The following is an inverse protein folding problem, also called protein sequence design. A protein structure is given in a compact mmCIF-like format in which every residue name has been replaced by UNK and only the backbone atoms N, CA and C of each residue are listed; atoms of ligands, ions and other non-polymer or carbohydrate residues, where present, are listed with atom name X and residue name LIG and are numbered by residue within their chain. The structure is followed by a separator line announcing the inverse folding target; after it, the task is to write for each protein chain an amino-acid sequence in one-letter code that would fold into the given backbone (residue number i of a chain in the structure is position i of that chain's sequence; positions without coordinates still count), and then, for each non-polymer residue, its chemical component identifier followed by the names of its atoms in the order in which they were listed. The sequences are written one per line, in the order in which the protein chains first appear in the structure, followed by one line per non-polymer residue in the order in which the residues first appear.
data_IF_968884692704
#
_entry.id   IF_968884692704
#
_cell.length_a   1.000
_cell.length_b   1.000
_cell.length_c   1.000
_cell.angle_alpha   90.00
_cell.angle_beta   90.00
_cell.angle_gamma   90.00
#
_symmetry.space_group_name_H-M   'P 1'
#
loop_
_entity.id
_entity.type
_entity.pdbx_description
1 polymer ?
#
# COMPACT_ATOMS: atom_id res chain seq x y z
N UNK A 1 1.17 -21.62 -66.12
CA UNK A 1 1.27 -20.20 -66.41
C UNK A 1 0.16 -19.32 -65.71
N UNK A 2 0.74 -18.87 -64.18
CA UNK A 2 0.12 -18.25 -63.19
C UNK A 2 0.63 -16.77 -63.31
N UNK A 3 0.05 -15.71 -64.06
CA UNK A 3 0.29 -14.28 -63.63
C UNK A 3 0.19 -13.41 -62.52
N UNK A 4 1.18 -13.31 -61.93
CA UNK A 4 0.78 -12.85 -60.53
C UNK A 4 0.72 -11.14 -61.04
N UNK A 5 -0.90 -11.50 -60.75
CA UNK A 5 -1.75 -9.96 -60.93
C UNK A 5 -1.46 -8.85 -60.04
N UNK A 6 -0.13 -8.42 -60.23
CA UNK A 6 0.54 -7.24 -59.34
C UNK A 6 -0.60 -6.04 -59.42
N UNK A 7 -1.24 -5.63 -58.71
CA UNK A 7 -2.22 -4.63 -58.73
C UNK A 7 -1.55 -3.19 -58.40
N UNK A 8 -1.85 -2.33 -59.52
CA UNK A 8 -0.85 -1.46 -59.34
C UNK A 8 -1.62 -0.71 -58.06
N UNK A 9 -0.48 -0.23 -56.75
CA UNK A 9 -1.31 0.35 -55.96
C UNK A 9 -1.78 1.78 -56.07
N UNK A 10 -1.74 2.26 -56.59
CA UNK A 10 -2.05 3.69 -57.68
C UNK A 10 -3.74 3.73 -58.69
N UNK A 11 -3.54 2.32 -58.92
CA UNK A 11 -5.06 2.12 -59.28
C UNK A 11 -5.95 1.32 -58.57
N UNK A 12 -5.46 0.43 -57.56
CA UNK A 12 -6.05 0.32 -56.36
C UNK A 12 -6.35 1.54 -55.52
N UNK A 13 -5.73 2.26 -55.17
CA UNK A 13 -6.25 3.89 -54.35
C UNK A 13 -7.31 4.27 -54.92
N UNK A 14 -6.95 4.21 -55.95
CA UNK A 14 -8.33 5.29 -56.75
C UNK A 14 -9.58 4.50 -56.77
N UNK A 15 -9.32 3.11 -57.04
CA UNK A 15 -10.90 2.28 -57.19
C UNK A 15 -11.45 2.28 -55.22
N UNK A 16 -10.59 2.39 -55.11
CA UNK A 16 -10.45 2.10 -53.38
C UNK A 16 -11.40 3.07 -52.73
N UNK A 17 -10.95 4.56 -53.92
CA UNK A 17 -11.45 6.20 -53.18
C UNK A 17 -10.81 6.44 -51.64
N UNK A 18 -9.36 5.97 -52.02
CA UNK A 18 -8.64 6.25 -50.67
C UNK A 18 -7.77 7.28 -51.24
N UNK A 19 -6.78 7.78 -50.34
CA UNK A 19 -5.50 8.15 -50.67
C UNK A 19 -4.41 7.18 -50.37
N UNK A 20 -3.26 7.61 -51.51
CA UNK A 20 -2.64 6.33 -51.71
C UNK A 20 -1.88 6.13 -50.21
N UNK A 21 -1.56 7.19 -49.53
CA UNK A 21 -0.25 7.13 -48.10
C UNK A 21 -1.62 6.42 -47.11
N UNK A 22 -2.87 6.32 -47.45
CA UNK A 22 -3.57 5.33 -46.40
C UNK A 22 -2.96 3.67 -46.86
N UNK A 23 -2.56 3.62 -48.12
CA UNK A 23 -2.25 1.89 -48.58
C UNK A 23 -0.90 1.99 -47.72
N UNK A 24 -0.07 2.87 -47.32
CA UNK A 24 0.97 2.52 -46.61
C UNK A 24 0.92 2.60 -44.85
N UNK A 25 -0.29 2.97 -44.65
CA UNK A 25 -0.14 3.05 -43.49
C UNK A 25 -0.10 2.49 -42.23
N UNK A 26 0.72 2.17 -41.42
CA UNK A 26 0.84 1.19 -40.43
C UNK A 26 0.29 1.83 -39.28
N UNK A 27 -1.10 1.25 -38.07
CA UNK A 27 -1.68 1.71 -37.00
C UNK A 27 -0.68 1.59 -36.13
N UNK A 28 0.56 2.34 -35.92
CA UNK A 28 1.40 2.12 -34.68
C UNK A 28 0.91 1.78 -33.14
N UNK A 29 -0.41 2.35 -33.37
CA UNK A 29 -0.89 1.90 -31.66
C UNK A 29 -0.79 0.82 -31.17
N UNK A 30 -0.77 0.04 -31.97
CA UNK A 30 -1.24 -1.81 -31.25
C UNK A 30 0.56 -2.03 -30.84
N UNK A 31 1.15 -2.22 -31.60
CA UNK A 31 3.11 -1.77 -31.04
C UNK A 31 3.06 -1.15 -29.88
N UNK A 32 2.93 -0.33 -29.66
CA UNK A 32 2.57 0.92 -28.47
C UNK A 32 1.59 0.40 -27.38
N UNK A 33 0.79 -0.26 -27.61
CA UNK A 33 0.49 -0.71 -26.48
C UNK A 33 0.92 -2.19 -25.80
N UNK A 34 1.12 -3.14 -26.67
CA UNK A 34 1.50 -4.48 -26.58
C UNK A 34 3.20 -3.90 -25.79
N UNK A 35 3.78 -2.90 -26.15
CA UNK A 35 5.25 -2.28 -25.41
C UNK A 35 4.35 -2.16 -23.88
N UNK A 36 3.58 -1.55 -23.66
CA UNK A 36 2.85 -0.72 -23.01
C UNK A 36 2.34 -1.50 -22.00
N UNK A 37 1.82 -3.01 -22.04
CA UNK A 37 1.05 -3.91 -21.66
C UNK A 37 2.65 -4.67 -21.17
N UNK A 38 3.49 -4.64 -21.55
CA UNK A 38 4.57 -5.59 -21.24
C UNK A 38 5.12 -5.08 -19.71
N UNK A 39 5.30 -3.64 -19.78
CA UNK A 39 5.94 -2.65 -18.91
C UNK A 39 4.92 -2.65 -17.56
N UNK A 40 3.28 -2.95 -17.94
CA UNK A 40 2.31 -2.99 -16.71
C UNK A 40 2.41 -4.34 -16.02
N UNK A 41 2.93 -5.48 -16.99
CA UNK A 41 3.28 -6.62 -16.34
C UNK A 41 4.49 -7.06 -15.53
N UNK A 42 5.27 -6.34 -15.96
CA UNK A 42 6.75 -6.10 -15.09
C UNK A 42 6.40 -5.61 -13.88
N UNK A 43 5.26 -4.32 -14.18
CA UNK A 43 5.47 -3.51 -12.80
C UNK A 43 4.60 -4.24 -11.62
N UNK A 44 3.53 -4.71 -12.37
CA UNK A 44 2.25 -6.08 -11.46
C UNK A 44 3.53 -7.46 -10.88
N UNK A 45 4.45 -7.73 -11.29
CA UNK A 45 5.20 -8.21 -10.61
C UNK A 45 6.02 -8.02 -9.47
N UNK A 46 6.33 -7.41 -9.38
CA UNK A 46 7.13 -6.29 -7.96
C UNK A 46 5.76 -5.97 -7.21
N UNK A 47 4.74 -5.21 -7.71
CA UNK A 47 3.64 -4.54 -6.87
C UNK A 47 2.41 -5.11 -7.55
N UNK A 48 1.67 -6.54 -7.11
CA UNK A 48 0.65 -7.05 -7.47
C UNK A 48 -1.24 -6.25 -7.19
N UNK A 49 -0.74 -5.14 -6.20
CA UNK A 49 -1.53 -4.37 -5.66
C UNK A 49 -1.93 -3.13 -6.37
N UNK A 50 -1.18 -2.86 -7.50
CA UNK A 50 -0.75 -1.81 -8.26
C UNK A 50 -2.03 -1.37 -9.29
N UNK A 51 -2.87 -1.14 -8.91
CA UNK A 51 -4.13 -0.28 -9.39
C UNK A 51 -3.57 0.73 -10.76
N UNK A 52 -3.94 1.48 -12.13
CA UNK A 52 -4.23 2.41 -12.69
C UNK A 52 -3.44 3.57 -12.59
N UNK A 53 -4.01 4.21 -11.19
CA UNK A 53 -3.33 5.18 -10.62
C UNK A 53 -1.81 4.84 -10.08
N UNK A 54 -1.20 4.03 -9.47
CA UNK A 54 0.03 3.56 -9.39
C UNK A 54 0.90 3.40 -10.53
N UNK A 55 0.34 2.48 -11.37
CA UNK A 55 1.28 2.12 -12.45
C UNK A 55 1.24 3.29 -13.09
N UNK A 56 -0.03 3.94 -13.55
CA UNK A 56 0.65 5.33 -14.37
C UNK A 56 2.15 6.28 -13.41
N UNK A 57 1.76 6.34 -12.09
CA UNK A 57 2.75 7.48 -11.45
C UNK A 57 3.90 6.51 -11.64
N UNK A 58 4.03 5.03 -11.54
CA UNK A 58 5.73 4.28 -12.01
C UNK A 58 5.91 4.13 -12.65
N UNK A 59 5.55 4.20 -13.87
CA UNK A 59 5.98 4.05 -15.55
C UNK A 59 5.70 5.68 -15.82
N UNK A 60 5.34 6.47 -15.50
CA UNK A 60 5.43 7.86 -15.69
C UNK A 60 4.45 8.27 -17.15
N UNK A 61 3.12 7.77 -16.82
CA UNK A 61 2.35 7.22 -17.48
C UNK A 61 1.24 7.60 -17.67
N UNK A 62 0.24 8.29 -19.08
CA UNK A 62 -1.25 8.96 -18.40
C UNK A 62 -1.61 7.78 -17.92
N UNK A 63 -2.66 7.94 -16.98
CA UNK A 63 -3.74 6.82 -16.18
C UNK A 63 -4.88 6.46 -17.12
N UNK A 64 -5.26 7.09 -18.36
CA UNK A 64 -6.35 6.80 -19.23
C UNK A 64 -5.58 5.87 -20.12
N UNK A 65 -4.42 5.70 -20.94
CA UNK A 65 -3.43 4.83 -21.82
C UNK A 65 -3.61 3.90 -21.03
N UNK A 66 -2.77 3.55 -19.60
CA UNK A 66 -2.41 2.80 -18.30
C UNK A 66 -4.30 1.94 -18.54
N UNK A 67 -5.50 2.42 -18.02
CA UNK A 67 -6.23 1.73 -17.58
C UNK A 67 -7.44 1.02 -19.16
N UNK A 68 -6.81 1.98 -20.24
CA UNK A 68 -7.33 1.45 -21.73
C UNK A 68 -6.73 0.22 -22.09
N UNK A 69 -5.14 0.41 -22.14
CA UNK A 69 -4.23 -0.84 -22.05
C UNK A 69 -4.68 -2.04 -20.90
N UNK A 70 -4.92 -2.04 -20.03
CA UNK A 70 -5.69 -2.88 -19.21
C UNK A 70 -6.47 -3.67 -19.22
N UNK A 71 -7.60 -2.41 -20.00
CA UNK A 71 -8.90 -3.21 -20.58
C UNK A 71 -8.67 -3.97 -21.77
N UNK A 72 -7.72 -3.69 -22.76
CA UNK A 72 -7.77 -4.37 -23.99
C UNK A 72 -7.26 -5.45 -23.71
N UNK A 73 -6.39 -5.59 -22.70
CA UNK A 73 -5.54 -7.16 -22.29
C UNK A 73 -5.80 -7.87 -21.11
N UNK A 74 -7.14 -7.37 -20.90
CA UNK A 74 -7.88 -8.31 -19.69
C UNK A 74 -7.12 -8.00 -18.18
N UNK A 75 -5.91 -7.23 -18.04
CA UNK A 75 -5.46 -7.31 -16.72
C UNK A 75 -6.01 -6.49 -15.73
N UNK A 76 -6.30 -7.36 -15.17
CA UNK A 76 -6.98 -6.64 -13.59
C UNK A 76 -5.32 -7.19 -12.53
N UNK A 77 -5.44 -6.21 -11.56
CA UNK A 77 -4.87 -5.79 -10.11
C UNK A 77 -5.24 -6.36 -9.33
N UNK A 78 -4.47 -7.89 -8.95
CA UNK A 78 -4.71 -8.35 -7.55
C UNK A 78 -5.63 -7.62 -6.73
N UNK A 79 -6.94 -8.13 -6.02
CA UNK A 79 -7.82 -7.32 -4.81
C UNK A 79 -8.05 -8.67 -3.89
N UNK A 80 -7.76 -8.21 -2.64
CA UNK A 80 -8.54 -9.20 -1.58
C UNK A 80 -10.16 -8.69 -1.71
N UNK A 81 -10.89 -9.99 -1.94
CA UNK A 81 -12.36 -9.34 -1.55
C UNK A 81 -12.88 -8.88 0.37
N UNK A 82 -13.42 -7.60 -0.41
CA UNK A 82 -13.70 -7.82 1.18
C UNK A 82 -14.56 -8.01 1.67
N UNK A 83 -14.79 -7.78 2.97
CA UNK A 83 -15.39 -8.50 4.00
C UNK A 83 -17.02 -7.91 3.93
N UNK A 84 -18.41 -8.26 3.71
CA UNK A 84 -19.20 -7.61 4.35
C UNK A 84 -19.49 -6.93 5.38
N UNK A 85 -19.42 -5.75 5.72
CA UNK A 85 -19.66 -5.14 6.89
C UNK A 85 -20.92 -5.99 7.87
N UNK A 86 -21.04 -6.30 9.07
CA UNK A 86 -22.08 -6.52 10.14
C UNK A 86 -21.86 -5.41 10.92
N UNK A 87 -23.13 -4.99 10.68
CA UNK A 87 -23.26 -3.31 11.27
C UNK A 87 -23.56 -4.28 12.93
N UNK A 88 -22.49 -3.60 13.62
CA UNK A 88 -22.28 -4.01 15.14
C UNK A 88 -23.12 -2.65 15.94
N UNK A 89 -23.46 -3.27 16.96
CA UNK A 89 -24.17 -2.19 17.87
C UNK A 89 -23.34 -1.00 18.37
N UNK A 90 -23.87 0.46 18.32
CA UNK A 90 -23.47 1.63 18.82
C UNK A 90 -22.75 1.62 19.99
N UNK A 91 -21.81 0.87 20.68
CA UNK A 91 -21.11 1.38 22.19
C UNK A 91 -19.67 2.45 21.70
N UNK A 92 -20.31 3.40 22.25
CA UNK A 92 -19.42 4.39 22.00
C UNK A 92 -18.53 4.39 23.65
N UNK A 93 -18.78 3.66 24.17
CA UNK A 93 -17.22 3.88 25.10
C UNK A 93 -16.19 3.29 25.04
N UNK A 94 -15.18 4.46 25.58
CA UNK A 94 -13.80 4.27 25.23
C UNK A 94 -13.42 4.58 26.47
N UNK A 95 -12.13 3.79 27.12
CA UNK A 95 -11.27 4.08 27.99
C UNK A 95 -10.52 5.29 28.09
N UNK A 96 -10.29 5.95 26.72
CA UNK A 96 -9.54 6.83 26.75
C UNK A 96 -10.23 7.45 24.92
N UNK A 97 -10.31 8.90 24.81
CA UNK A 97 -11.04 9.42 23.82
C UNK A 97 -10.48 8.92 22.55
N UNK A 98 -11.01 9.22 21.24
CA UNK A 98 -11.13 9.29 19.73
C UNK A 98 -10.67 10.90 19.28
N UNK A 99 -9.21 11.00 19.72
CA UNK A 99 -8.34 11.88 19.61
C UNK A 99 -8.75 12.42 17.69
N UNK A 100 -8.78 11.27 16.62
CA UNK A 100 -8.11 11.25 15.44
C UNK A 100 -9.98 11.92 14.99
N UNK A 101 -11.04 12.03 15.74
CA UNK A 101 -12.15 12.88 15.20
C UNK A 101 -11.86 13.98 14.85
N UNK A 102 -11.15 14.94 15.90
CA UNK A 102 -10.75 16.22 16.00
C UNK A 102 -9.50 16.04 15.21
N UNK A 103 -8.59 16.06 15.40
CA UNK A 103 -6.99 16.34 14.98
C UNK A 103 -6.58 15.79 13.91
N UNK A 104 -6.59 16.10 12.76
CA UNK A 104 -5.45 15.50 11.80
C UNK A 104 -3.69 15.84 11.54
N UNK A 105 -3.01 14.76 11.27
CA UNK A 105 -1.69 14.65 10.76
C UNK A 105 -1.32 15.91 10.34
N UNK A 106 -0.33 16.86 10.47
CA UNK A 106 -0.09 18.08 10.71
C UNK A 106 1.38 17.90 9.89
N UNK A 107 2.71 17.56 10.54
CA UNK A 107 3.10 17.19 10.51
C UNK A 107 4.17 15.38 10.40
N UNK A 108 5.28 15.25 10.44
CA UNK A 108 6.08 13.71 11.04
C UNK A 108 6.06 13.94 12.38
N UNK A 109 5.59 12.53 12.65
CA UNK A 109 5.50 12.31 14.16
C UNK A 109 4.51 12.80 14.96
N UNK A 110 3.39 13.80 14.47
CA UNK A 110 2.35 14.25 15.01
C UNK A 110 1.14 13.26 15.51
N UNK A 111 1.10 12.16 14.85
CA UNK A 111 0.01 10.99 14.96
C UNK A 111 0.56 9.90 14.62
N UNK A 112 0.61 8.97 15.43
CA UNK A 112 1.02 7.44 15.21
C UNK A 112 -0.59 6.83 15.06
N UNK A 113 -0.53 5.67 13.75
CA UNK A 113 -1.76 4.71 14.30
C UNK A 113 -0.96 2.67 14.66
N UNK A 114 -1.65 2.83 15.38
CA UNK A 114 -0.80 1.66 15.70
C UNK A 114 -2.20 0.15 15.62
N UNK A 115 -1.69 -0.39 14.92
CA UNK A 115 -2.60 -2.35 15.11
C UNK A 115 -2.13 -3.27 14.86
N UNK A 116 -2.78 -4.76 15.14
CA UNK A 116 -1.92 -5.89 14.71
C UNK A 116 -2.63 -6.96 13.52
N UNK A 117 -1.88 -7.55 12.93
CA UNK A 117 -2.80 -8.56 12.41
C UNK A 117 -2.10 -10.20 12.41
N UNK A 118 -2.68 -11.16 12.20
CA UNK A 118 -2.38 -12.47 12.27
C UNK A 118 -2.20 -12.68 10.89
N UNK A 119 -1.23 -13.79 10.33
CA UNK A 119 -0.87 -14.52 9.02
C UNK A 119 -0.76 -15.73 9.44
N UNK A 120 -1.33 -16.71 9.20
CA UNK A 120 -1.33 -18.31 9.09
C UNK A 120 -0.27 -19.24 8.00
N UNK A 121 0.69 -19.52 9.05
CA UNK A 121 1.85 -20.10 7.81
C UNK A 121 1.53 -21.52 8.70
N UNK A 122 1.86 -22.34 7.28
CA UNK A 122 0.90 -24.24 7.94
C UNK A 122 0.31 -24.41 9.25
N UNK A 123 0.90 -24.88 10.32
CA UNK A 123 -0.07 -24.89 11.34
C UNK A 123 -0.23 -24.42 12.39
N UNK A 124 0.51 -22.91 11.79
CA UNK A 124 1.43 -22.13 13.05
C UNK A 124 0.51 -20.80 13.19
N UNK A 125 0.24 -19.97 13.97
CA UNK A 125 0.11 -17.91 13.42
C UNK A 125 1.06 -17.15 13.68
N UNK A 126 1.58 -16.66 13.01
CA UNK A 126 2.29 -15.69 12.83
C UNK A 126 1.71 -13.90 13.39
N UNK A 127 1.99 -13.30 14.37
CA UNK A 127 1.40 -12.26 14.61
C UNK A 127 2.14 -10.99 14.54
N UNK A 128 2.02 -9.98 13.77
CA UNK A 128 2.62 -9.01 13.32
C UNK A 128 2.14 -7.32 13.37
N UNK A 129 2.63 -6.69 14.63
CA UNK A 129 2.24 -5.17 14.96
C UNK A 129 2.99 -4.61 14.02
N UNK A 130 2.28 -3.46 13.68
CA UNK A 130 3.05 -1.99 12.95
C UNK A 130 2.10 -1.14 13.69
N UNK A 131 3.22 0.31 13.41
CA UNK A 131 3.06 1.34 13.63
C UNK A 131 3.11 2.74 12.48
N UNK A 132 2.45 3.44 12.27
CA UNK A 132 2.56 4.07 11.15
C UNK A 132 2.37 5.23 11.20
N UNK A 133 3.07 6.40 10.69
CA UNK A 133 2.91 7.41 11.19
C UNK A 133 1.95 8.03 9.86
N UNK A 134 0.58 9.24 10.93
CA UNK A 134 -0.15 9.50 9.68
C UNK A 134 0.11 10.31 8.81
N UNK A 135 0.79 11.15 8.72
CA UNK A 135 1.09 11.96 8.44
C UNK A 135 2.25 11.83 7.01
N UNK A 136 3.29 10.60 7.09
CA UNK A 136 4.27 10.63 6.00
C UNK A 136 3.99 9.07 5.87
N UNK A 137 3.08 8.67 5.96
CA UNK A 137 2.40 7.00 5.87
C UNK A 137 3.55 5.98 5.88
N UNK A 138 4.81 6.31 6.42
CA UNK A 138 6.28 5.82 6.85
C UNK A 138 5.16 4.31 7.75
N UNK A 139 5.91 3.10 7.56
CA UNK A 139 6.00 2.07 8.97
C UNK A 139 7.17 2.60 9.97
N UNK A 140 6.69 3.10 10.93
CA UNK A 140 7.59 3.67 11.43
C UNK A 140 8.41 2.55 13.00
N UNK A 141 7.91 1.32 13.17
CA UNK A 141 8.28 0.13 13.83
C UNK A 141 7.28 -0.74 13.20
N UNK A 142 7.58 -1.98 13.97
CA UNK A 142 7.13 -3.24 13.57
C UNK A 142 7.50 -4.25 14.77
N UNK A 143 7.09 -5.37 15.10
CA UNK A 143 7.37 -6.49 15.54
C UNK A 143 6.95 -7.72 15.23
N UNK A 144 7.28 -8.69 15.33
CA UNK A 144 7.11 -10.32 14.57
C UNK A 144 6.90 -11.27 15.86
N UNK A 145 6.30 -11.96 16.30
CA UNK A 145 6.25 -12.89 17.23
C UNK A 145 5.15 -14.38 16.56
N UNK A 146 5.40 -15.27 17.79
CA UNK A 146 4.49 -16.28 17.44
C UNK A 146 3.73 -16.49 18.59
N UNK A 147 3.29 -15.46 19.41
CA UNK A 147 2.28 -15.30 20.20
C UNK A 147 1.47 -14.39 20.65
N UNK A 148 0.41 -14.23 20.38
CA UNK A 148 -0.63 -12.78 21.02
C UNK A 148 -0.50 -12.68 22.20
N UNK A 149 0.29 -11.34 22.52
CA UNK A 149 1.18 -10.93 24.07
C UNK A 149 1.03 -9.40 23.92
N UNK A 150 0.91 -8.67 24.67
CA UNK A 150 1.48 -7.12 24.78
C UNK A 150 2.54 -7.10 24.76
N UNK A 151 3.64 -7.82 24.55
CA UNK A 151 4.82 -7.73 24.21
C UNK A 151 4.81 -7.41 22.51
N UNK A 152 4.07 -8.14 21.75
CA UNK A 152 4.13 -7.93 20.51
C UNK A 152 3.73 -5.90 20.37
N UNK A 153 3.06 -5.82 21.09
CA UNK A 153 3.37 -4.05 20.83
C UNK A 153 4.12 -2.61 21.27
N UNK A 154 4.39 -3.36 22.85
CA UNK A 154 6.08 -2.87 23.08
C UNK A 154 6.94 -2.84 22.37
N UNK A 155 7.18 -3.99 21.68
CA UNK A 155 8.36 -4.18 20.97
C UNK A 155 8.57 -3.26 19.73
N UNK A 156 6.71 -3.42 19.31
CA UNK A 156 7.02 -2.27 18.17
C UNK A 156 7.11 -1.08 18.38
N UNK A 157 6.51 -0.53 19.68
CA UNK A 157 6.49 0.97 20.37
C UNK A 157 8.07 1.26 20.36
N UNK A 158 9.11 0.11 21.25
CA UNK A 158 9.67 0.74 21.23
C UNK A 158 11.10 0.46 19.60
N UNK A 159 10.58 -0.38 18.97
CA UNK A 159 11.63 -0.56 17.96
C UNK A 159 11.25 0.92 16.95
N UNK A 160 10.30 1.18 16.98
CA UNK A 160 9.41 2.76 16.81
C UNK A 160 10.53 3.99 17.15
N UNK A 161 10.20 4.01 18.15
CA UNK A 161 11.06 5.38 19.04
C UNK A 161 12.16 5.05 19.20
N UNK A 162 13.07 3.89 18.95
CA UNK A 162 14.16 3.69 18.83
C UNK A 162 15.08 4.40 17.68
N UNK A 163 14.19 4.77 16.67
CA UNK A 163 14.38 5.25 14.96
C UNK A 163 13.68 6.68 14.95
N UNK A 164 12.78 6.64 15.59
CA UNK A 164 12.35 8.03 15.17
C UNK A 164 11.79 8.62 16.13
N UNK A 165 11.20 10.14 16.09
CA UNK A 165 10.92 10.96 17.34
C UNK A 165 9.54 10.19 18.02
N UNK A 166 9.67 10.48 19.18
CA UNK A 166 8.53 9.89 20.26
C UNK A 166 7.36 10.80 19.29
N UNK A 167 6.18 10.39 18.70
CA UNK A 167 4.93 10.73 18.43
C UNK A 167 4.27 11.59 19.85
N UNK A 168 3.57 12.62 19.15
CA UNK A 168 2.61 13.30 20.52
C UNK A 168 1.42 12.13 20.42
N UNK A 169 0.48 11.69 19.82
CA UNK A 169 -0.59 11.09 19.53
C UNK A 169 -0.13 10.01 19.07
N UNK A 170 -0.89 8.47 19.64
CA UNK A 170 -0.59 7.19 19.46
C UNK A 170 -2.16 7.12 19.76
N UNK A 171 -2.43 6.37 18.52
CA UNK A 171 -4.14 5.71 18.27
C UNK A 171 -3.92 4.40 18.08
N UNK A 172 -5.05 3.75 18.86
CA UNK A 172 -4.75 2.37 18.51
C UNK A 172 -6.54 2.12 18.67
N UNK A 173 -6.32 0.42 18.44
CA UNK A 173 -8.16 -0.16 18.98
C UNK A 173 -8.15 -0.22 20.49
N UNK A 174 -9.21 -0.71 21.26
CA UNK A 174 -9.13 -1.49 22.56
C UNK A 174 -8.79 -2.47 22.77
N UNK A 175 -7.95 -3.16 21.97
CA UNK A 175 -7.14 -4.35 22.15
C UNK A 175 -6.32 -4.58 23.72
N UNK A 176 -6.62 -5.98 24.40
CA UNK A 176 -6.03 -5.65 25.27
C UNK A 176 -4.98 -5.42 26.00
N UNK A 177 -4.23 -5.63 24.60
CA UNK A 177 -3.06 -5.24 24.18
C UNK A 177 -2.39 -4.18 24.59
N UNK A 178 -2.84 -2.97 24.30
CA UNK A 178 -3.19 -1.39 23.89
C UNK A 178 -3.70 -1.13 25.07
N UNK A 179 -4.68 -1.66 25.96
CA UNK A 179 -4.89 -1.66 27.21
C UNK A 179 -4.41 -1.84 28.36
N UNK A 180 -3.43 -2.52 28.30
CA UNK A 180 -2.65 -3.49 29.46
C UNK A 180 -1.89 -2.29 30.16
N UNK A 181 -1.72 -2.15 31.27
CA UNK A 181 -1.13 -1.40 32.19
C UNK A 181 0.26 -1.18 31.69
N UNK A 182 1.38 -2.36 31.16
CA UNK A 182 2.56 -2.14 30.99
C UNK A 182 2.30 -1.09 29.89
N UNK A 183 1.67 -1.28 28.66
CA UNK A 183 1.90 -0.35 27.64
C UNK A 183 1.38 0.85 27.97
N UNK A 184 0.25 1.03 28.48
CA UNK A 184 -0.05 2.21 29.14
C UNK A 184 1.26 3.07 29.93
N UNK A 185 1.50 2.07 30.79
CA UNK A 185 2.65 2.76 31.44
C UNK A 185 3.99 3.38 30.65
N UNK A 186 4.21 2.87 29.65
CA UNK A 186 5.23 3.03 28.35
C UNK A 186 4.58 4.06 27.83
N UNK A 187 3.87 4.59 27.27
CA UNK A 187 3.22 5.76 26.84
C UNK A 187 2.84 6.68 27.39
N UNK A 188 2.56 6.61 28.91
CA UNK A 188 2.75 7.90 29.52
C UNK A 188 4.41 8.26 30.06
N UNK A 189 4.89 7.08 30.02
CA UNK A 189 6.47 7.38 30.40
C UNK A 189 6.93 8.03 29.35
N UNK A 190 6.61 7.89 27.74
CA UNK A 190 7.32 8.95 26.81
C UNK A 190 6.80 10.00 26.58
N UNK A 191 5.82 10.69 27.25
CA UNK A 191 4.39 11.59 26.94
C UNK A 191 3.83 11.20 26.06
N UNK A 192 3.21 10.80 25.79
CA UNK A 192 2.33 10.54 24.45
C UNK A 192 1.08 10.22 24.70
N UNK A 193 0.48 10.61 24.22
CA UNK A 193 -1.19 11.23 23.99
C UNK A 193 -1.99 10.11 23.73
N UNK A 194 -2.47 8.95 24.76
CA UNK A 194 -3.41 8.13 24.51
C UNK A 194 -5.03 8.48 23.27
N UNK A 195 -4.74 8.05 22.47
CA UNK A 195 -5.92 7.76 21.61
C UNK A 195 -6.65 6.34 21.31
N UNK A 196 -7.90 5.97 21.26
CA UNK A 196 -8.57 5.07 21.36
C UNK A 196 -9.63 4.89 20.35
N UNK A 197 -10.31 3.90 19.26
CA UNK A 197 -11.38 3.83 18.49
C UNK A 197 -12.36 3.52 18.88
N UNK A 198 -13.61 3.78 18.78
CA UNK A 198 -14.81 3.35 19.53
C UNK A 198 -14.76 2.03 19.27
N UNK A 199 -15.64 1.07 20.23
CA UNK A 199 -15.82 -0.65 20.12
C UNK A 199 -16.31 -0.70 18.27
N UNK A 200 -15.80 -1.71 17.71
CA UNK A 200 -16.79 -2.21 16.58
C UNK A 200 -16.37 -0.81 15.52
N UNK A 201 -15.82 0.19 15.89
CA UNK A 201 -15.51 1.13 14.82
C UNK A 201 -14.44 0.72 13.65
N UNK A 202 -14.12 -0.19 12.99
CA UNK A 202 -12.93 -0.47 12.42
C UNK A 202 -12.63 0.28 11.49
N UNK A 203 -13.54 1.14 10.98
CA UNK A 203 -13.25 2.94 9.84
C UNK A 203 -12.53 3.53 10.75
N UNK A 204 -12.52 3.49 11.86
CA UNK A 204 -11.74 4.69 12.93
C UNK A 204 -9.82 4.75 12.60
N UNK A 205 -10.38 3.48 12.49
CA UNK A 205 -8.31 2.74 12.43
C UNK A 205 -7.95 2.13 10.80
N UNK A 206 -8.88 3.72 10.10
CA UNK A 206 -8.79 2.60 8.81
C UNK A 206 -7.12 2.95 7.90
N UNK A 207 -6.51 3.71 8.40
CA UNK A 207 -5.38 3.53 7.58
C UNK A 207 -4.25 2.15 7.78
N UNK A 208 -4.96 1.50 8.98
CA UNK A 208 -4.04 0.15 9.62
C UNK A 208 -4.94 -0.75 8.66
N UNK A 209 -6.03 -0.53 8.57
CA UNK A 209 -6.83 -1.78 7.79
C UNK A 209 -6.44 -1.44 6.19
N UNK A 210 -6.01 -0.30 5.68
CA UNK A 210 -5.54 -0.29 4.38
C UNK A 210 -4.58 -0.40 4.09
N UNK A 211 -3.35 -0.50 4.99
CA UNK A 211 -2.27 -1.24 5.38
C UNK A 211 -2.35 -2.70 5.19
N UNK A 212 -2.34 -3.41 5.82
CA UNK A 212 -2.71 -4.39 5.81
C UNK A 212 -3.22 -5.55 4.63
N UNK A 213 -4.55 -4.88 4.79
CA UNK A 213 -4.90 -5.69 2.94
C UNK A 213 -4.05 -5.54 2.05
N UNK A 214 -3.45 -4.25 1.65
CA UNK A 214 -2.39 -3.72 0.62
C UNK A 214 -0.83 -4.83 1.17
N UNK A 215 -0.45 -4.70 2.24
CA UNK A 215 0.57 -5.79 2.42
C UNK A 215 0.05 -7.40 2.55
N UNK A 216 -1.05 -7.72 2.52
CA UNK A 216 -1.21 -9.22 2.52
C UNK A 216 -1.22 -9.38 1.20
N UNK A 217 -1.17 -8.48 0.22
CA UNK A 217 -1.45 -9.20 -0.89
C UNK A 217 -0.13 -9.12 -1.67
N UNK A 218 1.26 -8.02 -1.26
CA UNK A 218 2.31 -7.57 -1.43
C UNK A 218 2.78 -9.25 -1.20
N UNK A 219 2.82 -9.67 0.19
CA UNK A 219 3.50 -10.63 1.08
C UNK A 219 2.87 -11.83 -0.45
N UNK A 220 1.53 -11.75 -0.58
CA UNK A 220 1.24 -13.11 -0.68
C UNK A 220 0.89 -14.36 0.10
N UNK A 221 1.00 -15.76 -0.86
CA UNK A 221 0.12 -16.61 -0.27
C UNK A 221 1.60 -17.16 1.19
N UNK A 222 1.81 -17.19 2.30
CA UNK A 222 2.55 -17.60 3.31
C UNK A 222 3.25 -18.74 3.30
N UNK A 223 2.11 -19.78 2.56
CA UNK A 223 2.34 -20.72 3.09
C UNK A 223 3.56 -21.11 1.17
N UNK A 224 3.58 -20.60 0.96
CA UNK A 224 5.01 -20.57 -0.16
C UNK A 224 6.13 -21.11 0.28
N UNK A 225 6.53 -20.31 1.34
CA UNK A 225 7.45 -20.50 2.28
C UNK A 225 7.98 -21.60 3.01
N UNK A 226 9.08 -22.19 2.87
CA UNK A 226 9.40 -23.76 3.11
C UNK A 226 9.97 -23.32 4.68
N UNK A 227 10.35 -22.59 5.62
CA UNK A 227 9.99 -22.16 6.99
C UNK A 227 10.12 -20.89 7.30
N UNK A 228 9.89 -20.80 8.86
CA UNK A 228 9.96 -19.78 8.97
C UNK A 228 10.29 -18.36 8.77
N UNK A 229 11.63 -18.33 8.83
CA UNK A 229 12.77 -18.01 8.93
C UNK A 229 12.79 -17.15 7.05
N UNK A 230 12.31 -17.90 6.41
CA UNK A 230 12.18 -17.10 5.20
C UNK A 230 10.12 -16.08 4.85
N UNK A 231 9.58 -16.85 6.00
CA UNK A 231 8.29 -15.86 6.06
C UNK A 231 8.66 -14.72 6.91
N UNK A 232 9.38 -14.51 7.79
CA UNK A 232 10.02 -13.43 8.52
C UNK A 232 10.51 -12.66 7.83
N UNK A 233 11.64 -13.54 7.31
CA UNK A 233 12.38 -12.50 6.08
C UNK A 233 11.52 -11.73 5.04
N UNK A 234 10.59 -12.40 4.45
CA UNK A 234 9.83 -11.74 3.29
C UNK A 234 8.79 -10.73 4.08
N UNK A 235 8.36 -10.58 5.61
CA UNK A 235 7.76 -9.64 5.75
C UNK A 235 8.09 -8.47 6.12
N UNK A 236 9.83 -8.25 6.34
CA UNK A 236 10.49 -7.12 6.71
C UNK A 236 10.68 -6.86 5.16
N UNK A 237 11.23 -7.78 3.96
CA UNK A 237 11.30 -7.13 3.10
C UNK A 237 10.15 -6.35 2.57
N UNK A 238 8.72 -7.12 2.62
CA UNK A 238 7.54 -5.97 2.33
C UNK A 238 7.37 -5.07 2.95
N UNK A 239 7.44 -4.72 4.51
CA UNK A 239 7.10 -3.62 4.82
C UNK A 239 8.35 -2.41 4.24
N UNK A 240 9.81 -2.90 4.13
CA UNK A 240 10.98 -2.01 3.32
C UNK A 240 10.51 -1.68 2.09
N UNK A 241 9.95 -2.75 0.96
CA UNK A 241 9.31 -2.40 -0.01
C UNK A 241 7.93 -1.21 -0.06
N UNK A 242 7.65 -1.57 1.13
CA UNK A 242 6.56 -0.45 1.39
C UNK A 242 6.91 1.34 1.58
N UNK A 243 7.87 0.97 2.48
CA UNK A 243 8.17 2.29 2.75
C UNK A 243 8.83 2.73 1.76
N UNK A 244 10.02 1.95 1.35
CA UNK A 244 11.08 2.90 0.03
C UNK A 244 10.75 2.67 -1.17
N UNK A 245 10.22 1.96 -1.91
CA UNK A 245 9.43 1.08 -3.29
C UNK A 245 8.12 2.03 -3.54
N UNK A 246 7.55 1.68 -2.38
CA UNK A 246 5.44 1.69 -2.57
C UNK A 246 5.41 3.18 -2.93
N UNK A 247 4.51 3.50 -4.11
CA UNK A 247 4.28 4.65 -4.31
C UNK A 247 2.54 4.75 -3.69
N UNK A 248 2.63 5.55 -2.75
CA UNK A 248 1.41 6.18 -2.12
C UNK A 248 0.62 7.19 -3.12
N UNK A 249 -0.92 6.83 -3.24
CA UNK A 249 -1.31 7.97 -4.30
C UNK A 249 -1.46 9.17 -3.42
N UNK A 250 -1.65 9.42 -2.27
CA UNK A 250 -1.85 10.79 -1.77
C UNK A 250 -0.47 11.81 -1.42
N UNK A 251 0.56 10.87 -1.78
CA UNK A 251 2.28 11.45 -1.53
C UNK A 251 2.98 11.02 -3.32
N UNK A 252 2.49 10.28 -3.86
CA UNK A 252 2.52 10.38 -4.97
C UNK A 252 3.65 9.66 -5.51
N UNK A 253 4.38 9.22 -3.90
CA UNK A 253 5.75 9.29 -4.03
C UNK A 253 5.91 8.05 -2.73
N UNK A 254 6.90 6.95 -2.85
CA UNK A 254 7.43 6.17 -1.04
C UNK A 254 7.24 7.25 0.05
N UNK A 255 6.99 6.64 0.67
CA UNK A 255 6.60 7.11 2.10
C UNK A 255 7.76 7.69 2.78
N UNK A 256 9.01 7.03 2.69
CA UNK A 256 10.48 6.76 3.60
C UNK A 256 11.27 8.97 2.19
N UNK A 257 10.99 8.49 0.82
CA UNK A 257 11.19 9.84 0.52
C UNK A 257 10.28 11.18 0.35
N UNK A 258 9.13 11.06 1.17
CA UNK A 258 8.26 12.09 1.23
C UNK A 258 8.78 12.33 2.56
N UNK A 259 9.05 11.61 3.28
CA UNK A 259 9.55 11.88 5.04
C UNK A 259 11.32 12.72 4.89
N UNK A 260 11.50 12.20 4.07
CA UNK A 260 13.41 12.63 3.68
C UNK A 260 13.08 14.04 2.99
N UNK A 261 12.24 14.28 1.69
CA UNK A 261 11.46 15.57 1.24
C UNK A 261 11.40 16.83 2.43
N UNK A 262 10.76 15.98 3.08
CA UNK A 262 9.98 17.19 4.21
C UNK A 262 11.16 17.72 4.95
N UNK A 263 11.71 17.19 5.66
CA UNK A 263 12.79 17.21 6.43
C UNK A 263 13.97 18.12 5.99
N UNK A 264 14.64 17.64 4.48
CA UNK A 264 15.31 18.64 4.15
C UNK A 264 14.67 20.14 3.54
N UNK A 265 13.27 20.30 3.30
CA UNK A 265 12.81 21.42 3.11
C UNK A 265 12.60 22.63 3.98
N UNK A 266 12.26 21.59 5.48
CA UNK A 266 12.30 22.16 6.57
C UNK A 266 13.65 22.71 7.36
N UNK A 267 14.94 22.32 7.61
CA UNK A 267 16.56 22.45 7.27
C UNK A 267 16.69 23.52 6.72
N UNK A 268 15.88 24.13 5.48
CA UNK A 268 16.42 25.20 4.46
C UNK A 268 15.51 26.70 5.28
N UNK A 269 15.28 26.53 6.14
CA UNK A 269 13.95 27.39 6.93
C UNK A 269 14.66 27.56 8.08
N UNK A 270 15.72 27.01 8.73
CA UNK A 270 16.69 27.23 10.03
C UNK A 270 17.75 27.78 9.55
#
# INVERSE_FOLDING_TARGET
MNKDCSLNKTEFSKAARMSRSMLYYHHKQPDKDWWLKQQIEIALREHPSYGHKRLAMHLKTNKKRILRVMKIFGIKPFRRRGRKYKKVSKDYSTQYPNLLLAEFPKYPNHIWASDFTYIKFKKRTVYLATMIDLFTKEITGFSVLLCHSNLLVMNTLTAAVSKHLVPETLHSDQGSEYTSKDYIAIEDNLGIKISMSHKGCPWENGYQESFYSQFKVDLGDPNRFNHLGELVWAIYKTIYDYNNNRIQTTLKMPPAEFAQRYYERSSLFV
#
